data_IF_501356866548
#
_entry.id   IF_501356866548
#
_cell.length_a   1.000
_cell.length_b   1.000
_cell.length_c   1.000
_cell.angle_alpha   90.00
_cell.angle_beta   90.00
_cell.angle_gamma   90.00
#
_symmetry.space_group_name_H-M   'P 1'
#
loop_
_entity.id
_entity.type
_entity.pdbx_description
1 polymer ?
#
# COMPACT_ATOMS: atom_id res chain seq x y z
N UNK A 1 -9.39 -12.53 2.24
CA UNK A 1 -8.00 -11.72 2.11
C UNK A 1 -7.82 -11.55 0.91
N UNK A 2 -7.84 -10.52 0.32
CA UNK A 2 -7.21 -10.36 -1.32
C UNK A 2 -5.90 -10.57 -1.51
N UNK A 3 -5.82 -11.25 -3.12
CA UNK A 3 -4.22 -11.01 -3.47
C UNK A 3 -3.37 -9.77 -3.30
N UNK A 4 -4.18 -8.90 -3.61
CA UNK A 4 -3.58 -7.22 -3.70
C UNK A 4 -2.61 -7.19 -2.14
N UNK A 5 -3.44 -7.31 -1.14
CA UNK A 5 -2.47 -6.69 -0.25
C UNK A 5 -1.47 -7.98 0.72
N UNK A 6 -1.57 -9.26 0.20
CA UNK A 6 0.20 -9.77 0.17
C UNK A 6 1.30 -9.74 -0.83
N UNK A 7 0.66 -9.13 -1.91
CA UNK A 7 1.59 -8.19 -2.74
C UNK A 7 2.28 -7.08 -2.35
N UNK A 8 1.32 -5.92 -1.68
CA UNK A 8 2.49 -5.12 -0.82
C UNK A 8 3.21 -5.04 0.24
N UNK A 9 2.79 -6.22 1.23
CA UNK A 9 3.72 -6.18 2.10
C UNK A 9 5.05 -7.21 1.66
N UNK A 10 4.77 -7.65 0.59
CA UNK A 10 5.71 -8.53 0.24
C UNK A 10 6.82 -7.47 -0.30
N UNK A 11 6.75 -6.41 -0.58
CA UNK A 11 7.65 -5.17 -1.40
C UNK A 11 7.75 -4.76 0.04
N UNK A 12 6.98 -4.55 1.02
CA UNK A 12 7.86 -3.95 2.08
C UNK A 12 8.56 -4.44 3.24
N UNK A 13 8.42 -5.80 2.93
CA UNK A 13 9.09 -6.91 3.47
C UNK A 13 10.90 -6.98 2.93
N UNK A 14 10.74 -6.68 1.68
CA UNK A 14 11.99 -7.13 0.72
C UNK A 14 12.43 -5.71 1.39
N UNK A 15 12.01 -4.23 1.49
CA UNK A 15 12.57 -3.16 1.64
C UNK A 15 12.77 -3.12 3.06
N UNK A 16 12.69 -3.75 4.09
CA UNK A 16 12.67 -4.37 5.29
C UNK A 16 12.15 -3.28 6.25
N UNK A 17 10.95 -2.58 6.05
CA UNK A 17 10.43 -1.06 6.16
C UNK A 17 9.52 -1.70 7.06
N UNK A 18 9.19 -1.09 8.29
CA UNK A 18 8.27 -1.42 9.23
C UNK A 18 6.92 -0.81 8.86
N UNK A 19 6.00 -1.68 8.87
CA UNK A 19 4.45 -1.42 8.60
C UNK A 19 3.40 -2.08 9.84
N UNK A 20 2.52 -1.53 9.26
CA UNK A 20 1.19 -2.24 9.96
C UNK A 20 -0.21 -2.01 9.42
N UNK A 21 -1.27 -2.81 9.76
CA UNK A 21 -2.23 -2.74 9.03
C UNK A 21 -3.24 -2.30 10.00
N UNK A 22 -4.32 -1.17 9.47
CA UNK A 22 -5.34 -0.92 10.26
C UNK A 22 -6.94 -1.01 9.58
N UNK A 23 -7.52 -1.56 9.75
CA UNK A 23 -8.98 -1.59 9.31
C UNK A 23 -9.48 -0.19 10.13
N UNK A 24 -10.14 0.50 8.78
CA UNK A 24 -10.65 1.54 9.25
C UNK A 24 -12.13 1.57 9.95
N UNK A 25 -12.05 2.65 11.04
CA UNK A 25 -13.50 2.44 11.64
C UNK A 25 -14.63 3.28 10.86
N UNK A 26 -16.11 2.44 10.71
CA UNK A 26 -17.21 3.37 10.04
C UNK A 26 -16.92 5.39 9.75
N UNK A 27 -16.56 5.52 10.62
CA UNK A 27 -16.43 7.18 11.00
C UNK A 27 -15.28 7.91 9.70
N UNK A 28 -14.66 6.98 9.42
CA UNK A 28 -13.13 7.07 8.56
C UNK A 28 -13.36 6.37 6.99
N UNK A 29 -14.55 5.37 6.65
CA UNK A 29 -14.91 4.77 5.71
C UNK A 29 -15.14 5.82 4.64
N UNK A 30 -14.91 5.40 3.53
CA UNK A 30 -15.52 6.33 2.45
C UNK A 30 -16.91 6.22 1.96
N UNK A 31 -17.94 6.77 1.49
CA UNK A 31 -19.00 6.66 1.52
C UNK A 31 -19.69 5.36 0.89
N UNK A 32 -19.28 5.06 0.04
CA UNK A 32 -18.94 3.45 -0.87
C UNK A 32 -18.51 2.75 -0.47
N UNK A 33 -17.37 2.67 0.26
CA UNK A 33 -16.63 1.39 0.75
C UNK A 33 -17.14 0.57 2.00
N UNK A 34 -17.66 -0.89 2.05
CA UNK A 34 -17.92 -1.55 3.26
C UNK A 34 -17.12 -1.86 4.22
N UNK A 35 -15.89 -2.12 3.52
CA UNK A 35 -14.85 -2.47 4.45
C UNK A 35 -13.42 -1.47 3.60
N UNK A 36 -12.41 -1.11 4.91
CA UNK A 36 -11.50 -0.70 3.88
C UNK A 36 -9.87 -1.43 4.92
N UNK A 37 -8.89 -1.56 4.73
CA UNK A 37 -7.96 -1.67 5.32
C UNK A 37 -6.57 -0.95 4.82
N UNK A 38 -5.95 -0.87 5.68
CA UNK A 38 -4.91 0.52 5.47
C UNK A 38 -3.62 -0.47 5.61
N UNK A 39 -2.39 -0.14 5.14
CA UNK A 39 -1.15 -0.35 5.13
C UNK A 39 -0.40 0.85 5.64
N UNK A 40 0.12 1.21 6.73
CA UNK A 40 0.85 2.47 6.90
C UNK A 40 2.34 1.78 7.31
N UNK A 41 3.29 2.94 7.16
CA UNK A 41 5.05 2.40 7.10
C UNK A 41 4.97 3.61 8.31
N UNK A 42 6.33 3.02 8.82
CA UNK A 42 7.28 4.06 10.00
C UNK A 42 8.24 5.14 8.91
N UNK A 43 7.73 6.30 9.54
CA UNK A 43 8.38 7.65 9.27
C UNK A 43 9.09 7.90 10.74
N UNK A 44 10.45 7.81 10.54
CA UNK A 44 11.06 7.74 11.92
C UNK A 44 11.12 9.55 12.13
N UNK A 45 11.65 10.68 11.23
CA UNK A 45 11.59 11.99 11.57
C UNK A 45 10.31 12.16 11.81
N UNK A 46 9.14 11.47 11.64
CA UNK A 46 7.36 12.27 12.48
C UNK A 46 7.39 10.85 13.71
N UNK A 47 8.17 10.30 14.02
CA UNK A 47 7.55 9.41 14.96
C UNK A 47 6.60 9.05 14.87
N UNK A 48 6.05 8.68 13.53
CA UNK A 48 4.50 8.24 13.37
C UNK A 48 4.46 7.10 12.21
N UNK A 49 3.48 6.48 12.29
CA UNK A 49 2.75 5.40 11.32
C UNK A 49 2.23 6.48 10.24
N UNK A 50 2.16 6.47 8.86
CA UNK A 50 1.66 7.23 7.93
C UNK A 50 1.18 6.29 6.51
N UNK A 51 0.21 6.48 6.08
CA UNK A 51 -0.75 5.48 5.03
C UNK A 51 0.37 5.41 4.26
N UNK A 52 0.34 4.41 3.15
CA UNK A 52 1.24 3.96 2.01
C UNK A 52 0.18 3.07 1.05
N UNK A 53 -0.53 2.69 1.29
CA UNK A 53 -1.90 2.10 0.14
C UNK A 53 -2.80 1.41 1.53
N UNK A 54 -4.03 1.77 0.46
CA UNK A 54 -5.14 1.73 0.73
C UNK A 54 -5.92 0.73 0.22
N UNK A 55 -7.06 -0.91 0.77
CA UNK A 55 -7.49 -1.62 0.05
C UNK A 55 -9.33 -1.62 0.57
N UNK A 56 -9.87 -0.99 -0.43
CA UNK A 56 -11.40 -1.00 -0.25
C UNK A 56 -12.28 -1.90 -0.77
N UNK A 57 -12.71 -2.40 -0.49
CA UNK A 57 -13.86 -3.81 -0.67
C UNK A 57 -15.26 -2.36 -0.73
N UNK A 58 -16.16 -2.59 -1.85
CA UNK A 58 -16.82 -1.50 -2.48
C UNK A 58 -18.46 -2.75 -2.77
N UNK A 59 -18.39 -3.97 -2.31
CA UNK A 59 -19.34 -4.81 -2.54
C UNK A 59 -20.23 -4.67 -4.19
N UNK A 60 -21.19 -4.47 -4.01
CA UNK A 60 -22.07 -4.32 -5.08
C UNK A 60 -22.16 -2.74 -5.74
N UNK A 61 -22.16 -2.19 -5.03
CA UNK A 61 -21.97 -0.49 -5.15
C UNK A 61 -21.41 0.18 -6.16
N UNK A 62 -19.96 -0.50 -6.62
CA UNK A 62 -19.58 0.49 -7.98
C UNK A 62 -20.38 -0.09 -9.14
N UNK A 63 -20.38 -1.98 -9.17
CA UNK A 63 -21.21 -2.67 -10.26
C UNK A 63 -22.69 -2.51 -10.40
N UNK A 64 -23.42 -1.85 -9.60
CA UNK A 64 -24.44 -1.66 -9.65
C UNK A 64 -24.62 -0.18 -10.63
N UNK A 65 -23.54 0.80 -10.41
CA UNK A 65 -23.21 2.18 -11.07
C UNK A 65 -22.81 1.80 -12.53
N UNK A 66 -21.93 0.59 -12.42
CA UNK A 66 -21.82 0.43 -13.79
C UNK A 66 -22.01 -0.71 -14.32
N UNK A 67 -23.56 -1.21 -14.27
CA UNK A 67 -24.09 -2.37 -14.64
C UNK A 67 -23.31 -3.46 -14.96
N UNK A 68 -22.20 -3.49 -13.93
CA UNK A 68 -21.19 -5.21 -13.84
C UNK A 68 -21.85 -5.77 -13.62
N UNK A 69 -22.40 -7.33 -14.07
CA UNK A 69 -22.99 -8.43 -13.85
C UNK A 69 -22.26 -9.49 -14.50
N UNK A 70 -22.23 -10.74 -13.28
CA UNK A 70 -21.27 -11.88 -13.46
C UNK A 70 -22.41 -13.16 -13.93
N UNK A 71 -22.36 -14.06 -14.68
CA UNK A 71 -23.09 -14.79 -15.19
C UNK A 71 -22.63 -16.16 -14.19
N UNK A 72 -23.79 -16.03 -13.17
CA UNK A 72 -23.82 -17.59 -13.11
C UNK A 72 -24.69 -19.00 -13.83
N UNK A 73 -24.56 -19.50 -13.52
CA UNK A 73 -25.19 -21.15 -14.14
C UNK A 73 -26.54 -20.78 -13.98
N UNK A 74 -27.27 -19.76 -13.11
CA UNK A 74 -28.87 -19.85 -13.24
C UNK A 74 -29.09 -18.25 -13.05
N UNK A 75 -27.97 -17.10 -12.88
CA UNK A 75 -28.73 -16.10 -12.45
C UNK A 75 -27.49 -15.02 -13.27
N UNK A 76 -28.12 -13.57 -13.36
CA UNK A 76 -27.14 -12.66 -13.52
C UNK A 76 -26.95 -11.91 -12.20
N UNK A 77 -26.18 -12.06 -11.44
CA UNK A 77 -25.80 -11.18 -10.30
C UNK A 77 -24.62 -9.79 -10.37
N UNK A 78 -25.16 -8.42 -9.88
CA UNK A 78 -24.16 -7.78 -9.61
C UNK A 78 -22.80 -8.39 -9.18
N UNK A 79 -21.77 -7.69 -9.66
CA UNK A 79 -20.31 -8.29 -9.13
C UNK A 79 -19.76 -6.83 -8.04
N UNK A 80 -19.03 -7.77 -6.97
CA UNK A 80 -18.08 -7.23 -5.83
C UNK A 80 -16.84 -6.26 -6.66
N UNK A 81 -16.80 -5.05 -6.56
CA UNK A 81 -15.92 -4.83 -6.57
C UNK A 81 -14.69 -4.59 -5.21
N UNK A 82 -13.39 -4.55 -5.78
CA UNK A 82 -12.66 -3.82 -4.76
C UNK A 82 -11.69 -3.31 -5.49
N UNK A 83 -10.76 -2.04 -4.68
CA UNK A 83 -9.80 -0.62 -5.19
C UNK A 83 -8.89 -0.85 -4.79
N UNK A 84 -7.73 -1.08 -4.95
CA UNK A 84 -6.76 -0.48 -4.07
C UNK A 84 -5.13 -0.20 -4.88
N UNK A 85 -5.00 0.69 -4.26
CA UNK A 85 -3.29 1.13 -5.10
C UNK A 85 -2.14 -0.01 -4.76
N UNK A 86 -1.05 0.25 -5.65
CA UNK A 86 -0.16 -0.71 -5.19
C UNK A 86 0.37 -0.39 -3.74
N UNK A 87 1.77 0.49 -4.16
CA UNK A 87 2.35 1.83 -2.89
C UNK A 87 2.14 2.98 -3.99
N UNK A 88 1.80 4.03 -2.36
CA UNK A 88 2.54 5.39 -3.13
C UNK A 88 3.88 5.29 -3.42
N UNK A 89 4.12 5.44 -4.47
CA UNK A 89 5.12 5.63 -4.88
C UNK A 89 6.26 6.94 -4.07
N UNK A 90 5.85 7.94 -4.06
CA UNK A 90 6.50 9.12 -3.44
C UNK A 90 6.55 8.67 -2.03
N UNK A 91 5.59 7.94 -1.23
CA UNK A 91 5.71 7.69 -0.05
C UNK A 91 6.36 7.01 0.33
N UNK A 92 6.44 5.88 -0.34
CA UNK A 92 7.57 4.84 -0.36
C UNK A 92 8.66 5.33 -0.54
N UNK A 93 9.40 6.46 -1.61
CA UNK A 93 10.65 6.94 -1.51
C UNK A 93 11.16 7.59 -0.24
N UNK A 94 10.01 8.25 0.28
CA UNK A 94 10.15 9.36 1.32
C UNK A 94 10.09 8.31 2.50
N UNK A 95 9.73 6.90 2.76
CA UNK A 95 9.86 5.91 3.37
C UNK A 95 11.00 5.12 3.41
N UNK A 96 11.95 5.02 2.33
CA UNK A 96 13.37 4.62 1.94
C UNK A 96 13.90 5.97 2.43
N UNK A 97 13.97 6.92 2.25
CA UNK A 97 14.93 7.88 2.46
C UNK A 97 14.89 8.22 4.00
N UNK A 98 14.04 8.36 4.85
CA UNK A 98 14.12 8.19 6.36
C UNK A 98 14.63 6.99 6.87
N UNK A 99 14.47 5.73 6.71
CA UNK A 99 14.56 4.73 7.38
C UNK A 99 16.35 4.46 7.00
N UNK A 100 16.83 4.49 5.82
CA UNK A 100 18.05 4.14 5.20
C UNK A 100 19.31 5.32 4.94
N UNK A 101 18.64 6.38 6.03
CA UNK A 101 19.11 7.64 6.08
C UNK A 101 20.80 7.30 7.22
N UNK A 102 21.54 7.45 7.01
CA UNK A 102 22.56 7.37 8.06
C UNK A 102 23.67 8.81 7.73
N UNK A 103 24.19 8.91 9.09
CA UNK A 103 24.68 10.59 9.14
C UNK A 103 26.25 10.42 8.95
N UNK A 104 26.86 9.40 8.19
CA UNK A 104 27.85 9.44 8.04
C UNK A 104 28.34 9.08 6.85
N UNK A 105 27.29 8.57 5.99
CA UNK A 105 27.47 7.64 4.48
C UNK A 105 26.35 8.14 3.48
N UNK A 106 25.50 8.77 4.28
CA UNK A 106 24.06 9.40 3.46
C UNK A 106 23.10 8.47 3.52
N UNK A 107 22.38 8.85 1.96
CA UNK A 107 21.32 7.38 1.71
C UNK A 107 21.58 6.29 1.43
N UNK A 108 21.97 5.08 2.56
CA UNK A 108 21.72 3.87 1.69
C UNK A 108 21.09 3.09 0.83
N UNK A 109 21.03 2.47 0.09
CA UNK A 109 20.25 2.13 -0.97
C UNK A 109 19.72 0.05 -0.58
N UNK A 110 18.48 0.24 -0.35
CA UNK A 110 18.33 -0.97 -0.02
C UNK A 110 18.79 -2.50 -0.73
N UNK A 111 19.25 -2.86 0.28
CA UNK A 111 19.22 -4.57 -0.80
C UNK A 111 18.20 -4.80 -2.01
N UNK A 112 17.23 -4.88 -1.98
CA UNK A 112 16.61 -5.27 -3.04
C UNK A 112 16.57 -4.18 -4.10
N UNK A 113 17.11 -2.87 -4.18
CA UNK A 113 16.93 -1.92 -5.06
C UNK A 113 18.30 -2.09 -6.04
N UNK A 114 19.53 -3.03 -5.09
CA UNK A 114 20.92 -2.54 -5.69
C UNK A 114 20.95 -3.56 -6.99
N UNK A 115 19.77 -3.94 -7.08
CA UNK A 115 19.86 -4.76 -8.73
C UNK A 115 19.19 -3.81 -10.11
N UNK A 116 18.95 -2.75 -9.27
CA UNK A 116 18.29 -1.70 -10.63
C UNK A 116 18.70 -0.76 -10.28
N UNK A 117 19.97 -0.86 -9.24
CA UNK A 117 21.29 0.55 -9.63
C UNK A 117 22.31 0.40 -9.43
N UNK A 118 23.25 1.22 -10.17
CA UNK A 118 24.76 0.70 -9.81
C UNK A 118 26.07 1.60 -9.00
N UNK A 119 24.94 1.51 -7.92
CA UNK A 119 25.65 2.73 -6.63
C UNK A 119 25.02 1.80 -5.35
N UNK A 120 25.83 2.19 -4.29
CA UNK A 120 25.14 1.48 -3.23
C UNK A 120 24.95 2.59 -1.73
N UNK A 121 25.56 3.59 -2.24
CA UNK A 121 24.44 4.69 -0.93
C UNK A 121 24.90 6.28 -2.21
N UNK A 122 24.01 7.31 -1.70
CA UNK A 122 23.79 8.43 -2.07
C UNK A 122 24.71 9.21 -1.39
N UNK A 123 25.92 9.83 -1.38
CA UNK A 123 26.90 10.42 -0.28
C UNK A 123 26.13 12.02 0.29
N UNK A 124 26.51 12.54 1.11
CA UNK A 124 25.91 13.93 2.15
C UNK A 124 27.45 14.26 1.02
N UNK A 125 26.24 15.75 0.70
CA UNK A 125 27.49 16.88 -0.03
C UNK A 125 27.86 17.22 1.11
#
# INVERSE_FOLDING_TARGET
RGLGDVYKRQILDMLEISYRHIELCTGDLGFSASKTIDIEVWLPSQETFREISSCSNFTDFQARRMNIKIKDEKEKILAHTINGSGLAVGRCLVAIMENYFDENKGLIVPEALKKYVNFEFIPLK
#
